data_IF_532505988938
#
_entry.id   IF_532505988938
#
_cell.length_a   1.000
_cell.length_b   1.000
_cell.length_c   1.000
_cell.angle_alpha   90.00
_cell.angle_beta   90.00
_cell.angle_gamma   90.00
#
_symmetry.space_group_name_H-M   'P 1'
#
loop_
_entity.id
_entity.type
_entity.pdbx_description
1 polymer ?
#
# COMPACT_ATOMS: atom_id res chain seq x y z
N UNK A 1 3.58 -13.32 -26.52
CA UNK A 1 2.82 -11.99 -26.29
C UNK A 1 2.71 -11.51 -24.75
N UNK A 2 4.10 -10.59 -24.28
CA UNK A 2 3.75 -10.04 -23.19
C UNK A 2 2.47 -9.71 -22.72
N UNK A 3 1.96 -9.48 -21.33
CA UNK A 3 0.81 -8.94 -20.81
C UNK A 3 0.70 -7.04 -20.89
N UNK A 4 0.18 -6.47 -21.39
CA UNK A 4 0.28 -4.81 -21.33
C UNK A 4 0.19 -4.61 -20.04
N UNK A 5 1.41 -3.77 -19.25
CA UNK A 5 2.01 -3.72 -17.82
C UNK A 5 0.36 -3.08 -17.15
N UNK A 6 -0.42 -2.99 -16.20
CA UNK A 6 -1.49 -2.17 -15.58
C UNK A 6 -1.34 -1.13 -15.42
N UNK A 7 -2.27 -0.19 -16.25
CA UNK A 7 -2.82 0.75 -16.04
C UNK A 7 -3.74 1.82 -14.99
N UNK A 8 -4.38 0.79 -14.06
CA UNK A 8 -4.91 0.99 -12.82
C UNK A 8 -5.19 -0.13 -11.94
N UNK A 9 -5.62 -0.08 -10.60
CA UNK A 9 -5.00 -0.88 -9.15
C UNK A 9 -6.34 -2.05 -10.18
N UNK A 10 -7.71 -2.00 -10.83
CA UNK A 10 -8.30 -2.80 -10.98
C UNK A 10 -7.57 -3.74 -11.46
N UNK A 11 -6.90 -3.08 -12.45
CA UNK A 11 -6.30 -4.16 -13.69
C UNK A 11 -5.08 -4.90 -12.88
N UNK A 12 -4.21 -4.26 -12.32
CA UNK A 12 -3.36 -4.69 -11.30
C UNK A 12 -3.88 -6.02 -10.30
N UNK A 13 -5.16 -5.43 -9.67
CA UNK A 13 -5.53 -6.98 -8.95
C UNK A 13 -5.84 -7.64 -9.42
N UNK A 14 -6.62 -7.78 -10.45
CA UNK A 14 -7.65 -8.65 -11.25
C UNK A 14 -7.18 -9.87 -11.44
N UNK A 15 -5.50 -10.08 -12.46
CA UNK A 15 -4.91 -11.36 -12.40
C UNK A 15 -4.36 -12.14 -10.99
N UNK A 16 -4.38 -11.49 -10.05
CA UNK A 16 -3.71 -12.21 -8.80
C UNK A 16 -4.70 -12.76 -8.05
N UNK A 17 -3.75 -13.76 -7.16
CA UNK A 17 -4.56 -15.11 -6.66
C UNK A 17 -5.57 -14.63 -6.05
N UNK A 18 -7.07 -14.90 -5.39
CA UNK A 18 -8.02 -14.10 -4.38
C UNK A 18 -8.01 -14.19 -3.20
N UNK A 19 -6.96 -14.83 -2.48
CA UNK A 19 -6.12 -14.11 -1.12
C UNK A 19 -5.46 -13.19 -1.18
N UNK A 20 -4.45 -12.65 -2.13
CA UNK A 20 -3.85 -11.52 -2.51
C UNK A 20 -4.43 -10.30 -2.74
N UNK A 21 -5.53 -10.94 -3.58
CA UNK A 21 -6.39 -9.58 -4.41
C UNK A 21 -7.48 -8.83 -3.59
N UNK A 22 -7.77 -10.07 -2.33
CA UNK A 22 -8.92 -9.28 -1.17
C UNK A 22 -8.28 -9.00 -0.20
N UNK A 23 -7.15 -9.50 0.55
CA UNK A 23 -5.78 -8.90 0.77
C UNK A 23 -5.24 -7.16 0.52
N UNK A 24 -5.09 -7.15 -0.80
CA UNK A 24 -4.56 -5.85 -1.40
C UNK A 24 -6.04 -4.75 -1.53
N UNK A 25 -6.98 -5.39 -1.79
CA UNK A 25 -8.70 -4.45 -1.96
C UNK A 25 -8.83 -3.83 -0.35
N UNK A 26 -8.63 -4.49 0.64
CA UNK A 26 -9.10 -4.15 2.05
C UNK A 26 -7.80 -3.08 2.19
N UNK A 27 -6.39 -3.18 1.58
CA UNK A 27 -6.03 -2.10 1.90
C UNK A 27 -6.09 -0.54 1.13
N UNK A 28 -6.51 -0.88 -0.52
CA UNK A 28 -7.56 0.27 -0.73
C UNK A 28 -8.08 0.47 -0.10
N UNK A 29 -9.12 0.18 -0.20
CA UNK A 29 -10.42 0.59 0.82
C UNK A 29 -10.01 1.49 2.00
N UNK A 30 -8.75 0.45 2.81
CA UNK A 30 -8.47 1.60 4.04
C UNK A 30 -8.26 3.16 3.80
N UNK A 31 -6.94 2.89 2.45
CA UNK A 31 -6.52 4.28 1.93
C UNK A 31 -7.32 5.06 1.19
N UNK A 32 -8.24 4.59 1.09
CA UNK A 32 -9.28 5.58 0.60
C UNK A 32 -10.12 6.23 1.23
N UNK A 33 -10.56 5.30 2.36
CA UNK A 33 -11.87 6.05 3.62
C UNK A 33 -10.79 7.41 4.49
N UNK A 34 -9.10 6.72 4.99
CA UNK A 34 -8.11 7.80 5.64
C UNK A 34 -8.37 8.81 4.41
N UNK A 35 -7.87 9.19 3.16
CA UNK A 35 -7.71 10.33 2.80
C UNK A 35 -8.50 10.30 1.28
N UNK A 36 -10.41 10.57 1.31
CA UNK A 36 -10.76 10.22 0.17
C UNK A 36 -10.53 11.36 -0.95
N UNK A 37 -9.56 12.34 -1.00
CA UNK A 37 -9.35 13.09 -1.96
C UNK A 37 -8.19 12.53 -2.70
N UNK A 38 -7.82 11.63 -2.32
CA UNK A 38 -6.04 10.59 -3.28
C UNK A 38 -6.98 10.25 -4.22
N UNK A 39 -5.88 10.51 -5.28
CA UNK A 39 -6.19 9.63 -6.61
C UNK A 39 -5.54 8.75 -6.61
N UNK A 40 -6.29 7.58 -7.06
CA UNK A 40 -5.50 5.87 -7.43
C UNK A 40 -4.71 6.21 -8.69
N UNK A 41 -3.35 5.75 -8.78
CA UNK A 41 -2.97 5.36 -10.11
C UNK A 41 -1.69 4.31 -9.89
N UNK A 42 -1.28 4.02 -10.80
CA UNK A 42 0.18 2.96 -11.47
C UNK A 42 1.14 4.36 -11.69
N UNK A 43 2.66 3.65 -10.13
CA UNK A 43 3.28 4.41 -10.40
C UNK A 43 4.59 3.15 -9.82
N UNK A 44 5.69 2.99 -11.16
CA UNK A 44 6.80 1.68 -10.63
C UNK A 44 6.21 0.58 -10.96
N UNK A 45 4.83 0.20 -11.77
CA UNK A 45 4.45 -1.07 -12.14
C UNK A 45 3.51 -1.74 -10.63
N UNK A 46 3.47 -0.21 -9.98
CA UNK A 46 2.77 -0.44 -8.45
C UNK A 46 1.41 0.37 -8.13
N UNK A 47 0.31 -0.45 -7.46
CA UNK A 47 -0.69 0.92 -6.91
C UNK A 47 0.09 1.79 -5.97
N UNK A 48 -0.47 2.74 -6.76
CA UNK A 48 -0.53 4.17 -5.65
C UNK A 48 -1.51 5.39 -5.39
N UNK A 49 -1.64 5.55 -4.30
CA UNK A 49 -2.18 6.69 -3.90
C UNK A 49 -1.58 8.18 -3.92
N UNK A 50 -2.12 8.93 -4.64
CA UNK A 50 -1.50 10.46 -4.90
C UNK A 50 -2.09 11.81 -4.53
N UNK A 51 -1.94 12.41 -3.92
CA UNK A 51 -2.62 13.77 -3.72
C UNK A 51 -1.86 15.19 -4.35
N UNK A 52 -2.80 16.21 -4.73
CA UNK A 52 -1.91 17.07 -5.43
C UNK A 52 -0.72 17.11 -6.53
N UNK A 53 -0.79 15.80 -7.36
CA UNK A 53 0.29 15.08 -8.16
C UNK A 53 1.50 14.44 -6.94
N UNK A 54 1.41 14.27 -5.61
CA UNK A 54 2.74 14.09 -5.37
C UNK A 54 1.66 12.45 -4.78
N UNK A 55 2.71 11.50 -4.99
CA UNK A 55 2.82 10.30 -4.66
C UNK A 55 2.91 9.59 -2.92
N UNK A 56 1.89 9.25 -2.17
CA UNK A 56 2.50 9.00 -0.97
C UNK A 56 2.19 7.82 -0.26
N UNK A 57 1.05 6.98 -0.99
CA UNK A 57 1.49 5.44 -0.49
C UNK A 57 1.28 5.04 -1.66
N UNK A 58 1.93 3.38 -1.64
CA UNK A 58 2.40 2.49 -2.26
C UNK A 58 2.23 0.84 -1.74
N UNK A 59 2.01 0.09 -2.66
CA UNK A 59 1.13 -1.25 -1.90
C UNK A 59 1.42 -2.10 -3.68
N UNK A 60 1.77 -3.54 -2.94
CA UNK A 60 1.61 -4.37 -4.14
C UNK A 60 1.93 -6.42 -3.67
N UNK A 61 1.92 -6.94 -4.74
CA UNK A 61 2.19 -8.47 -4.41
C UNK A 61 3.16 -8.60 -5.02
N UNK A 62 3.74 -9.80 -4.21
CA UNK A 62 4.81 -10.23 -4.86
C UNK A 62 4.14 -12.02 -4.62
N UNK A 63 5.43 -12.62 -4.79
CA UNK A 63 4.87 -14.01 -5.05
C UNK A 63 4.48 -15.28 -4.18
N UNK A 64 4.70 -14.53 -2.69
CA UNK A 64 4.32 -15.11 -1.58
C UNK A 64 3.96 -14.42 -0.49
N UNK A 65 3.74 -13.10 -0.42
CA UNK A 65 3.23 -11.85 0.58
C UNK A 65 2.74 -11.00 -0.11
N UNK A 66 1.67 -10.02 0.84
CA UNK A 66 1.81 -8.41 0.15
C UNK A 66 2.63 -8.19 1.14
N UNK A 67 2.53 -6.42 0.20
CA UNK A 67 3.52 -5.34 0.96
C UNK A 67 3.00 -4.02 0.34
N UNK A 68 3.64 -3.02 1.78
CA UNK A 68 3.03 -1.82 1.70
C UNK A 68 4.69 -1.22 1.49
N UNK A 69 5.08 -0.01 1.02
CA UNK A 69 6.26 0.36 0.30
C UNK A 69 6.55 1.77 0.67
N UNK A 70 7.43 2.52 0.96
CA UNK A 70 7.48 3.36 1.70
C UNK A 70 6.86 4.12 3.05
N UNK A 71 6.71 3.35 3.84
CA UNK A 71 5.92 3.32 5.07
C UNK A 71 6.96 3.71 6.09
N UNK A 72 6.33 4.20 7.44
CA UNK A 72 6.82 5.30 7.99
C UNK A 72 7.64 3.81 9.64
N UNK A 73 8.01 2.85 9.21
CA UNK A 73 8.33 1.83 10.07
C UNK A 73 8.88 2.29 11.95
N UNK A 74 10.06 3.40 12.07
CA UNK A 74 9.96 3.58 12.93
C UNK A 74 8.91 4.45 13.90
N UNK A 75 8.15 4.99 12.88
CA UNK A 75 7.19 5.69 14.08
C UNK A 75 5.96 4.79 14.11
N UNK A 76 5.83 3.69 13.90
CA UNK A 76 4.84 2.35 14.03
C UNK A 76 5.61 0.87 14.62
N UNK A 77 6.55 1.17 14.60
CA UNK A 77 7.32 -0.03 15.24
C UNK A 77 6.57 -1.16 16.14
N UNK A 78 6.03 -0.56 17.11
CA UNK A 78 5.63 -1.11 18.20
C UNK A 78 4.13 -2.05 17.63
N UNK A 79 3.40 -0.84 16.54
CA UNK A 79 2.49 -1.24 15.81
C UNK A 79 2.81 -2.50 14.64
N UNK A 80 3.65 -1.90 14.66
CA UNK A 80 3.98 -3.77 13.52
C UNK A 80 5.54 -4.91 14.18
N UNK A 81 5.33 -4.79 15.54
CA UNK A 81 6.44 -6.22 15.49
C UNK A 81 5.69 -7.14 15.36
N UNK A 82 4.52 -7.59 14.75
CA UNK A 82 4.23 -8.73 14.48
C UNK A 82 4.69 -9.24 12.57
N UNK A 83 5.06 -8.00 12.09
CA UNK A 83 5.06 -8.01 11.21
C UNK A 83 6.66 -7.68 10.42
N UNK A 84 7.02 -8.51 9.79
CA UNK A 84 8.15 -8.15 8.09
C UNK A 84 8.94 -7.39 7.75
N UNK A 85 9.72 -6.06 8.32
CA UNK A 85 9.67 -5.06 8.14
C UNK A 85 11.76 -5.19 7.47
N UNK A 86 11.86 -4.55 6.76
CA UNK A 86 13.25 -4.22 6.40
C UNK A 86 14.19 -3.63 6.60
N UNK A 87 13.63 -2.57 7.91
CA UNK A 87 14.43 -1.15 7.88
C UNK A 87 14.28 -0.37 6.69
N UNK A 88 13.99 -0.33 5.68
CA UNK A 88 14.18 0.88 5.23
C UNK A 88 12.51 0.74 3.72
N UNK A 89 11.45 0.64 4.91
CA UNK A 89 9.98 1.19 4.41
C UNK A 89 9.21 0.40 4.36
N UNK A 90 9.77 -0.88 3.48
CA UNK A 90 8.95 -2.14 3.30
C UNK A 90 8.11 -2.94 3.87
N UNK A 91 6.80 -3.14 4.76
CA UNK A 91 6.41 -4.00 5.36
C UNK A 91 5.62 -5.03 4.79
N UNK A 92 5.89 -6.38 5.18
CA UNK A 92 5.62 -7.73 4.44
C UNK A 92 4.18 -8.01 5.30
N UNK A 93 3.31 -8.83 4.94
CA UNK A 93 2.38 -9.52 5.42
C UNK A 93 1.64 -10.71 4.75
N UNK A 94 1.29 -11.79 5.40
CA UNK A 94 0.70 -12.54 4.56
C UNK A 94 -0.81 -12.44 4.10
N UNK A 95 -1.41 -12.77 3.19
CA UNK A 95 -3.00 -12.73 3.18
C UNK A 95 -3.51 -13.17 4.24
N UNK A 96 -3.30 -14.09 4.84
CA UNK A 96 -4.16 -14.26 5.95
C UNK A 96 -3.60 -14.08 7.52
N UNK A 97 -2.54 -13.26 7.42
CA UNK A 97 -2.27 -12.06 8.54
C UNK A 97 -2.37 -10.87 7.85
N UNK A 98 -3.45 -10.31 7.66
CA UNK A 98 -3.34 -8.39 7.54
C UNK A 98 -2.92 -7.69 8.50
N UNK A 99 -2.63 -6.81 7.90
CA UNK A 99 -2.51 -5.67 8.20
C UNK A 99 -3.90 -5.06 9.31
N UNK A 100 -3.92 -4.71 10.55
CA UNK A 100 -5.31 -3.72 10.81
C UNK A 100 -5.86 -2.77 10.16
N UNK A 101 -6.96 -2.51 9.55
CA UNK A 101 -7.72 -1.44 8.90
C UNK A 101 -7.03 0.01 9.66
N UNK A 102 -7.45 -0.27 11.15
CA UNK A 102 -6.94 1.21 11.72
C UNK A 102 -5.50 1.38 11.02
N UNK A 103 -4.63 0.47 11.43
CA UNK A 103 -3.43 0.79 11.30
C UNK A 103 -2.65 0.88 9.64
N UNK A 104 -3.23 0.70 9.11
CA UNK A 104 -3.41 1.08 7.10
C UNK A 104 -3.37 2.56 7.37
N UNK A 105 -4.52 2.70 7.72
CA UNK A 105 -5.52 4.48 8.28
C UNK A 105 -4.16 5.12 8.35
N UNK A 106 -3.88 4.55 10.02
CA UNK A 106 -2.65 5.56 10.30
C UNK A 106 -1.37 5.71 9.35
N UNK A 107 -0.88 4.30 8.90
CA UNK A 107 0.31 4.70 8.04
C UNK A 107 -0.31 5.83 6.89
N UNK A 108 -0.92 5.34 6.21
CA UNK A 108 -1.56 6.55 5.10
C UNK A 108 -1.65 7.84 5.15
N UNK A 109 -1.92 8.48 6.15
CA UNK A 109 -2.59 9.43 7.09
C UNK A 109 -0.67 9.96 7.52
N UNK A 110 -0.33 9.54 7.93
CA UNK A 110 1.41 9.68 8.53
C UNK A 110 2.00 9.79 7.16
N UNK A 111 2.22 9.27 6.07
CA UNK A 111 2.86 9.12 4.71
C UNK A 111 2.32 10.76 3.94
N UNK A 112 1.40 10.53 4.23
CA UNK A 112 0.57 11.97 3.18
C UNK A 112 1.09 13.10 4.21
N UNK A 113 1.22 13.32 4.81
CA UNK A 113 1.75 14.37 6.11
C UNK A 113 3.50 14.38 5.72
N UNK A 114 4.00 13.49 5.49
CA UNK A 114 5.27 14.01 5.63
C UNK A 114 5.50 13.98 4.34
N UNK A 115 4.79 13.71 2.88
CA UNK A 115 4.77 14.12 1.85
C UNK A 115 4.42 15.23 1.38
N UNK A 116 3.91 16.01 2.59
CA UNK A 116 3.25 17.58 2.31
C UNK A 116 4.68 17.71 3.02
N UNK A 117 5.31 17.82 4.03
CA UNK A 117 6.07 18.25 4.56
C UNK A 117 7.40 18.72 3.96
N UNK A 118 7.85 17.78 3.00
CA UNK A 118 8.72 17.96 2.28
C UNK A 118 8.23 18.05 0.69
N UNK A 119 9.24 19.40 0.45
CA UNK A 119 9.61 20.10 -0.96
C UNK A 119 10.49 19.81 -1.59
#
# INVERSE_FOLDING_TARGET
MPPTPPTSIDAYLAPLPSDQREALQRVRLAVRSAVPQAEECISYGLPTFRLGGKAFFHFGAAARHCAIYGALEREFAEALSDFECNGKGTIRFQPDHPLPLTLIKKLARARLARTRASR
#
